data_IF_002805154114
#
_entry.id   IF_002805154114
#
_cell.length_a   1.000
_cell.length_b   1.000
_cell.length_c   1.000
_cell.angle_alpha   90.00
_cell.angle_beta   90.00
_cell.angle_gamma   90.00
#
_symmetry.space_group_name_H-M   'P 1'
#
loop_
_entity.id
_entity.type
_entity.pdbx_description
1 polymer ?
#
# COMPACT_ATOMS: atom_id res chain seq x y z
N UNK A 1 -17.97 4.45 -3.45
CA UNK A 1 -18.06 6.21 -4.29
C UNK A 1 -18.94 6.12 -5.42
N UNK A 2 -19.67 7.22 -5.41
CA UNK A 2 -21.08 8.04 -6.17
C UNK A 2 -22.22 6.88 -6.59
N UNK A 3 -21.50 5.82 -7.04
CA UNK A 3 -22.49 4.54 -7.97
C UNK A 3 -22.04 3.23 -6.65
N UNK A 4 -21.44 2.97 -6.24
CA UNK A 4 -21.01 1.90 -5.48
C UNK A 4 -20.69 1.92 -4.22
N UNK A 5 -21.05 1.19 -3.31
CA UNK A 5 -21.51 0.81 -1.69
C UNK A 5 -19.72 0.07 -1.69
N UNK A 6 -19.12 0.84 -0.43
CA UNK A 6 -17.97 0.33 0.52
C UNK A 6 -16.68 0.76 -0.84
N UNK A 7 -16.48 1.15 -2.15
CA UNK A 7 -15.81 1.61 -2.99
C UNK A 7 -14.37 1.50 -2.22
N UNK A 8 -14.23 2.26 -1.16
CA UNK A 8 -13.35 2.49 -0.46
C UNK A 8 -13.04 2.47 0.65
N UNK A 9 -11.70 2.26 1.59
CA UNK A 9 -11.21 2.43 2.74
C UNK A 9 -10.25 3.10 2.89
N UNK A 10 -10.90 3.90 3.84
CA UNK A 10 -10.10 4.86 4.13
C UNK A 10 -9.15 4.99 5.30
N UNK A 11 -7.98 4.96 6.27
CA UNK A 11 -7.08 4.84 7.02
C UNK A 11 -6.01 5.67 7.37
N UNK A 12 -5.68 6.05 8.62
CA UNK A 12 -4.72 6.54 9.01
C UNK A 12 -3.01 6.24 8.63
N UNK A 13 -2.39 6.65 8.35
CA UNK A 13 -0.81 6.33 8.34
C UNK A 13 -0.41 5.18 9.42
N UNK A 14 -0.05 3.72 8.92
CA UNK A 14 0.13 2.59 9.61
C UNK A 14 1.33 3.26 11.02
N UNK A 15 0.74 3.05 11.93
CA UNK A 15 2.07 2.93 13.32
C UNK A 15 2.84 1.91 13.17
N UNK A 16 4.07 2.09 13.87
CA UNK A 16 5.09 0.64 13.60
C UNK A 16 4.50 -0.93 14.19
N UNK A 17 3.23 -0.59 15.00
CA UNK A 17 2.81 -1.86 15.54
C UNK A 17 1.78 -2.64 14.89
N UNK A 18 1.25 -1.29 13.46
CA UNK A 18 0.26 -1.77 12.78
C UNK A 18 0.13 -2.26 11.57
N UNK A 19 1.81 -1.88 11.13
CA UNK A 19 2.21 -2.01 9.43
C UNK A 19 1.89 -3.64 9.43
N UNK A 20 1.79 -4.45 9.99
CA UNK A 20 1.73 -5.90 9.43
C UNK A 20 -0.31 -5.75 9.40
N UNK A 21 -0.63 -5.12 9.95
CA UNK A 21 -2.47 -5.18 9.81
C UNK A 21 -2.89 -3.98 8.56
N UNK A 22 -2.10 -3.55 7.95
CA UNK A 22 -2.40 -2.54 6.81
C UNK A 22 -1.44 -3.84 5.59
N UNK A 23 -0.83 -4.93 6.19
CA UNK A 23 -1.08 -5.70 4.81
C UNK A 23 -2.14 -6.89 4.88
N UNK A 24 -2.32 -7.47 6.00
CA UNK A 24 -3.63 -8.13 6.30
C UNK A 24 -5.16 -7.07 5.25
N UNK A 25 -5.40 -5.99 5.79
CA UNK A 25 -6.46 -5.25 5.22
C UNK A 25 -6.77 -5.04 3.93
N UNK A 26 -4.73 -4.51 3.11
CA UNK A 26 -4.77 -4.69 1.52
C UNK A 26 -5.10 -6.13 1.03
N UNK A 27 -4.60 -7.02 1.20
CA UNK A 27 -5.01 -9.05 0.79
C UNK A 27 -6.41 -9.00 0.99
N UNK A 28 -6.82 -9.14 1.90
CA UNK A 28 -8.46 -9.36 2.51
C UNK A 28 -9.15 -9.01 1.98
N UNK A 29 -8.92 -7.65 1.70
CA UNK A 29 -9.74 -7.20 1.04
C UNK A 29 -9.65 -6.54 -0.39
N UNK A 30 -8.85 -7.39 -1.02
CA UNK A 30 -8.33 -6.96 -2.53
C UNK A 30 -7.98 -6.14 -2.89
N UNK A 31 -7.74 -5.06 -1.99
CA UNK A 31 -7.21 -3.63 -2.59
C UNK A 31 -6.49 -3.95 -3.93
N UNK A 32 -6.74 -3.84 -4.72
CA UNK A 32 -5.81 -3.25 -6.26
C UNK A 32 -4.49 -2.34 -6.41
N UNK A 33 -5.41 -1.34 -5.61
CA UNK A 33 -4.54 0.18 -5.42
C UNK A 33 -4.77 1.08 -4.40
N UNK A 34 -3.45 1.54 -3.67
CA UNK A 34 -4.00 2.07 -2.82
C UNK A 34 -2.62 3.85 -2.79
N UNK A 35 -3.81 4.49 -2.23
CA UNK A 35 -3.57 6.01 -2.84
C UNK A 35 -2.82 6.70 -1.37
N UNK A 36 -1.76 7.08 -1.14
CA UNK A 36 -0.84 7.50 -0.52
C UNK A 36 -0.79 9.16 -0.64
N UNK A 37 -1.51 10.10 -0.05
CA UNK A 37 -1.35 11.53 -0.18
C UNK A 37 -0.58 11.87 0.56
N UNK A 38 -0.14 11.65 1.36
CA UNK A 38 0.80 12.21 2.64
C UNK A 38 2.44 11.83 2.08
N UNK A 39 3.40 12.28 2.19
CA UNK A 39 4.70 11.66 2.98
C UNK A 39 5.58 12.21 4.26
N UNK A 40 5.44 11.52 5.10
CA UNK A 40 5.91 11.92 6.35
C UNK A 40 7.15 11.75 6.64
N UNK A 41 7.62 12.77 7.11
CA UNK A 41 8.97 13.68 7.59
C UNK A 41 9.79 12.77 9.15
N UNK A 42 8.84 12.35 9.60
CA UNK A 42 9.27 11.50 10.83
C UNK A 42 9.02 10.16 10.87
N UNK A 43 10.33 9.57 10.42
CA UNK A 43 10.02 7.60 9.76
C UNK A 43 9.88 7.20 11.31
N UNK A 44 10.09 7.66 12.50
CA UNK A 44 10.14 7.08 14.01
C UNK A 44 8.96 6.55 14.82
N UNK A 45 8.16 7.67 13.71
CA UNK A 45 6.68 7.70 15.00
C UNK A 45 5.52 7.37 13.06
N UNK A 46 6.01 7.91 11.85
CA UNK A 46 4.61 7.13 10.86
C UNK A 46 6.07 6.25 9.72
N UNK A 47 6.53 5.45 10.02
CA UNK A 47 7.81 4.73 9.38
C UNK A 47 6.64 4.48 7.93
N UNK A 48 7.55 4.08 6.62
CA UNK A 48 7.42 3.55 5.68
C UNK A 48 6.42 2.01 5.63
N UNK A 49 5.63 1.53 5.65
CA UNK A 49 4.76 0.30 5.39
C UNK A 49 4.93 -0.50 4.60
N UNK A 50 5.91 0.08 3.02
CA UNK A 50 5.69 -0.87 2.06
C UNK A 50 7.40 -0.86 1.35
N UNK A 51 7.95 -1.55 1.08
CA UNK A 51 8.89 -1.88 0.41
C UNK A 51 9.97 -0.97 -0.22
N UNK A 52 10.74 -0.09 0.07
CA UNK A 52 11.43 0.74 -0.53
C UNK A 52 12.30 0.45 -1.47
N UNK A 53 12.29 1.11 -2.54
CA UNK A 53 12.97 0.98 -3.92
C UNK A 53 14.24 -0.11 -3.57
N UNK A 54 15.60 0.10 -2.81
CA UNK A 54 16.52 -0.83 -2.02
C UNK A 54 16.64 -2.02 -1.72
N UNK A 55 15.03 -2.52 -1.37
CA UNK A 55 14.98 -3.90 -1.21
C UNK A 55 13.77 -3.95 -1.75
N UNK A 56 13.77 -5.16 -2.72
CA UNK A 56 12.97 -5.61 -3.89
C UNK A 56 12.47 -6.35 -2.72
N UNK A 57 12.56 -6.94 -1.56
CA UNK A 57 11.31 -7.77 -1.02
C UNK A 57 11.70 -7.64 0.61
N UNK A 58 10.61 -7.06 1.35
CA UNK A 58 10.22 -6.79 2.69
C UNK A 58 9.40 -7.64 3.45
N UNK A 59 9.79 -8.64 4.66
CA UNK A 59 8.43 -9.17 5.69
C UNK A 59 7.75 -8.34 6.37
N UNK A 60 6.53 -8.34 6.47
CA UNK A 60 5.82 -7.62 7.33
C UNK A 60 5.03 -8.33 8.23
N UNK A 61 5.63 -8.79 9.57
CA UNK A 61 4.88 -9.90 10.47
C UNK A 61 5.08 -11.12 9.58
N UNK A 62 4.80 -12.43 10.21
CA UNK A 62 4.94 -13.98 10.75
C UNK A 62 4.48 -13.94 9.20
N UNK A 63 3.59 -13.37 8.55
CA UNK A 63 2.75 -14.11 7.48
C UNK A 63 2.92 -13.13 6.12
N UNK A 64 3.75 -12.13 6.33
CA UNK A 64 2.93 -11.58 4.69
C UNK A 64 4.94 -11.03 4.27
N UNK A 65 4.95 -10.87 3.23
CA UNK A 65 6.03 -11.01 2.30
C UNK A 65 5.80 -10.27 1.23
N UNK A 66 6.34 -9.20 0.87
CA UNK A 66 6.18 -7.85 -0.12
C UNK A 66 7.45 -8.09 -1.40
N UNK A 67 6.74 -7.95 -2.60
CA UNK A 67 7.69 -8.02 -3.11
C UNK A 67 7.57 -6.73 -4.29
N UNK A 68 9.04 -5.92 -4.77
CA UNK A 68 9.22 -4.96 -5.60
C UNK A 68 8.66 -5.64 -7.33
N UNK A 69 7.84 -5.16 -7.64
CA UNK A 69 7.91 -5.60 -9.18
C UNK A 69 8.45 -4.56 -10.00
N UNK A 70 7.44 -3.60 -9.88
CA UNK A 70 8.43 -2.64 -10.83
C UNK A 70 7.99 -0.90 -10.41
N UNK A 71 8.36 -0.28 -10.74
CA UNK A 71 8.10 1.10 -10.16
C UNK A 71 8.56 2.23 -11.00
N UNK A 72 7.45 3.32 -11.29
CA UNK A 72 7.59 4.53 -12.30
C UNK A 72 7.59 6.25 -11.30
N UNK A 73 8.47 6.96 -11.91
CA UNK A 73 8.16 8.36 -10.88
C UNK A 73 8.00 9.04 -12.27
N UNK A 74 6.60 9.59 -12.04
CA UNK A 74 6.48 11.24 -12.81
C UNK A 74 6.83 12.34 -12.30
N UNK A 75 6.28 13.42 -11.77
CA UNK A 75 7.14 14.75 -11.53
C UNK A 75 6.51 14.63 -10.35
N UNK A 76 4.78 14.77 -10.13
CA UNK A 76 3.94 14.66 -9.32
C UNK A 76 3.71 13.61 -8.61
N UNK A 77 3.70 12.35 -9.08
CA UNK A 77 3.30 11.26 -8.72
C UNK A 77 4.52 9.57 -8.80
N UNK A 78 4.22 9.13 -7.25
CA UNK A 78 5.39 8.11 -7.86
C UNK A 78 4.58 6.94 -7.74
N UNK A 79 4.78 5.68 -8.41
CA UNK A 79 4.20 4.35 -8.72
C UNK A 79 4.97 3.34 -8.43
N UNK A 80 4.51 2.80 -7.78
CA UNK A 80 4.91 0.94 -7.11
C UNK A 80 3.89 -0.18 -7.48
N UNK A 81 4.41 -1.31 -8.41
CA UNK A 81 3.93 -2.37 -8.53
C UNK A 81 4.34 -3.56 -7.45
N UNK A 82 3.77 -3.54 -6.49
CA UNK A 82 3.88 -5.12 -5.37
C UNK A 82 3.12 -6.50 -5.46
N UNK A 83 3.91 -7.29 -5.14
CA UNK A 83 3.49 -8.64 -5.35
C UNK A 83 3.34 -9.16 -3.99
N UNK A 84 2.34 -9.65 -3.57
CA UNK A 84 2.04 -9.91 -1.72
C UNK A 84 2.01 -10.93 -1.55
N UNK A 85 2.59 -12.01 -1.09
CA UNK A 85 2.64 -13.37 -0.69
C UNK A 85 2.14 -13.63 0.57
N UNK A 86 1.38 -14.60 0.77
CA UNK A 86 0.37 -14.82 2.25
C UNK A 86 1.02 -16.08 2.74
N UNK A 87 1.74 -15.85 4.25
CA UNK A 87 1.92 -17.37 3.97
C UNK A 87 0.76 -17.89 4.91
N UNK A 88 0.38 -19.36 5.10
CA UNK A 88 -0.81 -19.69 5.39
C UNK A 88 0.04 -20.55 7.24
N UNK A 89 -0.50 -20.06 8.13
CA UNK A 89 0.37 -20.44 9.36
C UNK A 89 -0.91 -21.16 10.21
N UNK A 90 -1.99 -21.33 9.70
CA UNK A 90 -3.35 -22.36 10.52
C UNK A 90 -2.83 -23.44 10.41
N UNK A 91 -2.55 -24.26 11.05
CA UNK A 91 -2.10 -25.96 11.12
C UNK A 91 -3.14 -26.68 10.64
N UNK A 92 -4.40 -25.99 10.60
CA UNK A 92 -5.21 -27.22 10.03
C UNK A 92 -5.51 -27.00 8.01
N UNK A 93 -5.58 -25.33 7.58
CA UNK A 93 -5.50 -25.26 6.10
C UNK A 93 -4.28 -25.59 5.68
N UNK A 94 -2.82 -26.10 6.68
CA UNK A 94 -1.76 -26.40 6.57
C UNK A 94 -1.84 -28.20 5.73
N UNK A 95 -2.45 -28.40 6.84
CA UNK A 95 -3.01 -30.29 6.63
C UNK A 95 -3.41 -30.27 5.96
N UNK A 96 -4.37 -29.76 5.57
CA UNK A 96 -5.60 -29.79 4.10
C UNK A 96 -5.10 -28.71 2.80
N UNK A 97 -3.41 -28.76 2.72
CA UNK A 97 -2.67 -28.45 1.37
C UNK A 97 -3.10 -26.93 1.00
N UNK A 98 -3.89 -26.18 2.10
CA UNK A 98 -4.22 -25.02 1.64
C UNK A 98 -2.52 -23.73 1.50
N UNK A 99 -2.98 -23.32 0.11
CA UNK A 99 -1.90 -21.99 -0.32
C UNK A 99 -2.76 -21.11 -0.69
N UNK A 100 -2.39 -19.92 0.16
CA UNK A 100 -2.82 -18.43 -0.27
C UNK A 100 -2.01 -17.95 -1.74
N UNK A 101 -3.01 -17.42 -2.34
CA UNK A 101 -2.89 -17.44 -4.20
C UNK A 101 -1.90 -15.92 -3.37
N UNK A 102 -0.91 -15.58 -4.16
CA UNK A 102 -0.26 -14.26 -4.58
C UNK A 102 -1.35 -13.37 -4.95
N UNK A 103 -1.32 -11.91 -4.40
CA UNK A 103 -1.94 -11.20 -5.06
C UNK A 103 -0.98 -9.99 -5.72
N UNK A 104 -1.25 -8.88 -6.54
CA UNK A 104 -0.82 -7.55 -6.96
C UNK A 104 -1.45 -6.48 -6.37
N UNK A 105 -0.60 -5.61 -5.85
CA UNK A 105 -1.46 -4.42 -5.86
C UNK A 105 -0.30 -3.50 -6.27
N UNK A 106 -1.20 -2.24 -7.20
CA UNK A 106 -0.17 -0.68 -6.87
C UNK A 106 -0.51 0.44 -6.27
N UNK A 107 0.62 0.73 -5.64
CA UNK A 107 0.93 1.98 -4.51
C UNK A 107 1.14 2.77 -5.26
N UNK A 108 0.54 3.97 -5.29
CA UNK A 108 0.50 5.74 -5.92
C UNK A 108 0.87 6.73 -4.74
N UNK A 109 1.53 7.29 -5.00
CA UNK A 109 1.69 8.20 -4.14
C UNK A 109 2.32 9.61 -4.44
N UNK A 110 1.36 10.69 -4.54
CA UNK A 110 0.93 12.11 -4.59
C UNK A 110 2.44 13.10 -4.22
N UNK A 111 3.51 13.59 -4.47
CA UNK A 111 4.48 14.60 -3.72
C UNK A 111 4.04 15.69 -4.03
N UNK A 112 2.96 16.60 -4.18
CA UNK A 112 2.61 17.76 -4.51
C UNK A 112 1.97 18.40 -2.92
N UNK A 113 1.73 17.38 -2.37
CA UNK A 113 0.88 17.74 -0.90
C UNK A 113 1.60 17.72 0.41
N UNK A 114 2.22 18.94 -0.12
CA UNK A 114 2.96 19.40 2.01
C UNK A 114 1.82 19.34 3.10
N UNK A 115 2.65 18.59 4.32
CA UNK A 115 1.72 18.53 5.62
C UNK A 115 1.04 20.09 5.86
N UNK A 116 1.79 20.78 5.64
CA UNK A 116 1.26 21.56 5.98
C UNK A 116 0.20 23.16 5.02
N UNK A 117 -0.27 21.91 4.30
CA UNK A 117 -0.92 22.60 3.04
C UNK A 117 -2.46 22.17 3.32
N UNK A 118 -3.57 23.01 3.71
CA UNK A 118 -4.54 22.29 2.97
C UNK A 118 -5.27 22.00 1.75
N UNK A 119 -4.40 21.90 0.77
CA UNK A 119 -4.83 21.25 -0.48
C UNK A 119 -3.27 21.03 -1.29
N UNK A 120 -3.66 20.10 -2.06
CA UNK A 120 -2.37 20.09 -3.36
C UNK A 120 -1.87 21.51 -4.08
N UNK A 121 -0.15 21.74 -4.29
CA UNK A 121 0.30 22.94 -5.12
C UNK A 121 -0.42 22.39 -6.26
N UNK A 122 -0.80 21.19 -6.95
CA UNK A 122 -1.34 21.04 -8.49
C UNK A 122 -2.36 20.07 -8.20
N UNK A 123 -3.51 20.77 -8.42
CA UNK A 123 -4.84 20.07 -9.02
C UNK A 123 -4.90 18.91 -10.08
N UNK A 124 -4.41 19.70 -10.86
CA UNK A 124 -3.88 18.33 -12.29
C UNK A 124 -3.30 17.26 -11.81
N UNK A 125 -2.72 17.40 -10.88
CA UNK A 125 -1.91 16.02 -10.29
C UNK A 125 -2.85 14.72 -9.57
N UNK A 126 -3.92 15.46 -8.62
CA UNK A 126 -5.15 14.88 -8.20
C UNK A 126 -5.64 14.17 -9.89
N UNK A 127 -5.91 14.95 -10.52
CA UNK A 127 -6.92 14.38 -11.72
C UNK A 127 -6.19 13.47 -12.47
N UNK A 128 -4.95 13.42 -13.04
CA UNK A 128 -3.77 12.73 -13.48
C UNK A 128 -3.91 11.26 -13.08
N UNK A 129 -4.05 11.67 -11.28
CA UNK A 129 -3.82 10.63 -10.22
C UNK A 129 -5.19 9.88 -10.62
N UNK A 130 -6.59 9.97 -10.76
CA UNK A 130 -8.34 9.49 -10.99
C UNK A 130 -7.99 8.69 -12.24
N UNK A 131 -6.88 9.11 -13.51
CA UNK A 131 -7.14 8.56 -14.92
C UNK A 131 -5.95 7.61 -14.82
N UNK A 132 -5.06 7.12 -13.98
CA UNK A 132 -4.15 6.33 -14.27
C UNK A 132 -4.36 4.94 -13.85
#
# INVERSE_FOLDING_TARGET
>A
GYTRSKEYIITEWPLKRTIQDIWSLIYDHECNSVIILDNPNMPNEYPFFWPLERYKKQKYGPVFSVEMVSSAHYPKIKTWIFKINKKVVSLTELMAGVKAEPKTTQFFQITCWPLDHKVPTSTNALVELMNM
#
